data_IF_495938570830
#
_entry.id   IF_495938570830
#
_cell.length_a   1.000
_cell.length_b   1.000
_cell.length_c   1.000
_cell.angle_alpha   90.00
_cell.angle_beta   90.00
_cell.angle_gamma   90.00
#
_symmetry.space_group_name_H-M   'P 1'
#
loop_
_entity.id
_entity.type
_entity.pdbx_description
1 polymer ?
#
# COMPACT_ATOMS: atom_id res chain seq x y z
N UNK A 1 -7.62 -15.06 15.88
CA UNK A 1 -6.85 -14.87 15.55
C UNK A 1 -6.57 -12.47 15.66
N UNK A 2 -6.00 -12.32 16.28
CA UNK A 2 -6.08 -11.07 17.19
C UNK A 2 -5.80 -9.87 15.80
N UNK A 3 -6.89 -9.41 15.42
CA UNK A 3 -7.20 -8.43 14.29
C UNK A 3 -5.79 -7.41 14.30
N UNK A 4 -4.91 -6.54 15.00
CA UNK A 4 -4.05 -5.95 15.19
C UNK A 4 -2.77 -6.65 14.49
N UNK A 5 -2.97 -7.74 14.71
CA UNK A 5 -1.15 -8.88 13.72
C UNK A 5 -1.68 -8.80 12.65
N UNK A 6 -3.25 -9.01 11.95
CA UNK A 6 -3.30 -9.37 10.44
C UNK A 6 -3.30 -7.68 10.16
N UNK A 7 -3.35 -6.94 10.17
CA UNK A 7 -2.93 -5.50 10.15
C UNK A 7 -1.70 -5.33 9.79
N UNK A 8 -0.63 -5.81 10.99
CA UNK A 8 0.73 -5.27 10.66
C UNK A 8 1.44 -6.48 9.95
N UNK A 9 1.07 -7.63 9.39
CA UNK A 9 1.09 -8.22 8.60
C UNK A 9 0.78 -7.93 7.30
N UNK A 10 -0.16 -7.07 6.93
CA UNK A 10 -0.70 -6.48 5.54
C UNK A 10 0.42 -5.44 5.03
N UNK A 11 0.88 -4.49 6.49
CA UNK A 11 1.25 -3.53 6.25
C UNK A 11 2.87 -3.69 5.88
N UNK A 12 3.57 -5.09 6.60
CA UNK A 12 4.78 -5.63 6.27
C UNK A 12 4.82 -6.56 4.45
N UNK A 13 3.92 -6.68 4.35
CA UNK A 13 3.58 -7.42 2.95
C UNK A 13 4.02 -6.25 2.15
N UNK A 14 2.76 -5.22 2.18
CA UNK A 14 2.80 -4.07 1.38
C UNK A 14 4.56 -3.56 0.92
N UNK A 15 5.00 -3.12 2.01
CA UNK A 15 6.31 -2.82 2.18
C UNK A 15 7.81 -3.52 1.36
N UNK A 16 7.28 -4.86 1.17
CA UNK A 16 8.01 -5.96 0.94
C UNK A 16 8.24 -5.77 -0.94
N UNK A 17 6.52 -5.44 -0.93
CA UNK A 17 6.18 -5.40 -2.39
C UNK A 17 6.91 -4.01 -3.19
N UNK A 18 6.82 -2.82 -2.51
CA UNK A 18 7.29 -1.58 -2.83
C UNK A 18 9.20 -1.98 -2.96
N UNK A 19 9.74 -2.55 -2.24
CA UNK A 19 10.86 -3.31 -2.74
C UNK A 19 11.70 -4.06 -3.57
N UNK A 20 10.52 -4.84 -3.97
CA UNK A 20 11.05 -5.66 -5.19
C UNK A 20 10.82 -4.70 -6.09
N UNK A 21 10.00 -3.65 -6.71
CA UNK A 21 10.17 -2.54 -7.61
C UNK A 21 10.48 -1.37 -7.04
N UNK A 22 11.69 -0.99 -6.93
CA UNK A 22 11.26 0.43 -5.89
C UNK A 22 11.60 1.98 -6.78
N UNK A 23 11.65 1.56 -8.18
CA UNK A 23 11.75 2.81 -8.94
C UNK A 23 10.62 4.07 -8.76
N UNK A 24 9.46 3.62 -8.42
CA UNK A 24 8.69 4.59 -7.81
C UNK A 24 8.89 5.20 -6.62
N UNK A 25 9.28 5.15 -5.58
CA UNK A 25 9.84 4.95 -4.32
C UNK A 25 11.41 5.26 -4.09
N UNK A 26 12.48 5.12 -4.65
CA UNK A 26 13.39 4.99 -4.74
C UNK A 26 14.22 6.93 -4.39
N UNK A 27 13.56 7.83 -4.55
CA UNK A 27 13.48 9.42 -4.30
C UNK A 27 13.29 9.25 -3.75
N UNK A 28 11.80 8.51 -2.16
CA UNK A 28 11.33 9.04 -1.43
C UNK A 28 12.09 8.66 -0.01
N UNK A 29 11.97 9.37 0.87
CA UNK A 29 12.66 8.77 2.50
C UNK A 29 11.57 7.44 2.86
N UNK A 30 12.25 6.68 3.43
CA UNK A 30 11.96 5.39 4.04
C UNK A 30 10.41 5.72 5.24
N UNK A 31 10.62 6.46 5.98
CA UNK A 31 9.30 6.93 6.30
C UNK A 31 8.35 7.65 5.84
N UNK A 32 8.23 7.81 4.84
CA UNK A 32 7.44 8.49 4.16
C UNK A 32 6.78 7.40 3.07
N UNK A 33 7.24 6.29 2.81
CA UNK A 33 6.87 5.39 2.33
C UNK A 33 6.33 4.20 3.24
N UNK A 34 6.68 4.39 4.80
CA UNK A 34 6.27 3.47 5.36
C UNK A 34 4.63 4.32 6.29
N UNK A 35 4.87 5.76 6.14
CA UNK A 35 3.59 6.37 7.08
C UNK A 35 2.34 6.15 5.22
N UNK A 36 3.09 6.46 4.25
CA UNK A 36 1.84 5.84 2.60
C UNK A 36 1.23 4.33 3.32
N UNK A 37 2.22 3.61 3.09
CA UNK A 37 1.41 2.37 3.17
C UNK A 37 0.48 2.02 5.06
N UNK A 38 1.43 2.74 5.71
CA UNK A 38 0.57 2.31 6.34
C UNK A 38 -0.86 3.14 6.93
N UNK A 39 -0.98 4.16 6.14
CA UNK A 39 -2.42 4.91 5.31
C UNK A 39 -3.34 3.94 4.86
N UNK A 40 -2.57 3.61 3.52
CA UNK A 40 -2.99 2.57 2.54
C UNK A 40 -4.16 1.66 3.79
N UNK A 41 -3.43 0.78 4.66
CA UNK A 41 -3.81 -0.32 5.41
C UNK A 41 -4.96 0.04 6.37
N UNK A 42 -4.89 1.71 7.23
CA UNK A 42 -5.86 1.85 7.45
C UNK A 42 -6.99 2.49 6.63
N UNK A 43 -6.62 2.75 5.42
CA UNK A 43 -8.11 3.46 4.33
C UNK A 43 -8.63 1.46 4.06
N UNK A 44 -7.90 0.47 3.67
CA UNK A 44 -8.13 -0.34 3.56
C UNK A 44 -9.27 -1.19 4.67
N UNK A 45 -8.91 -1.03 5.44
CA UNK A 45 -9.94 -1.30 6.85
C UNK A 45 -10.86 -0.54 7.42
N UNK A 46 -10.98 0.45 6.76
CA UNK A 46 -12.25 1.38 6.88
C UNK A 46 -12.10 2.24 8.55
N UNK A 47 -10.63 2.05 9.05
CA UNK A 47 -10.60 2.96 10.65
C UNK A 47 -10.69 4.02 10.43
N UNK A 48 -10.51 4.77 9.58
CA UNK A 48 -10.20 6.32 9.18
C UNK A 48 -9.70 6.95 7.73
N UNK A 49 -10.44 7.20 7.03
CA UNK A 49 -9.61 7.63 5.25
C UNK A 49 -8.90 8.65 5.34
N UNK A 50 -8.53 9.65 6.40
CA UNK A 50 -7.53 10.85 6.64
C UNK A 50 -6.20 10.32 7.09
N UNK A 51 -5.53 10.86 6.79
CA UNK A 51 -4.34 11.20 7.76
C UNK A 51 -4.59 11.59 9.53
N UNK A 52 -4.04 10.68 10.12
CA UNK A 52 -4.45 11.60 11.49
C UNK A 52 -3.62 12.74 12.33
N UNK A 53 -4.26 13.74 12.87
CA UNK A 53 -3.15 15.07 12.84
C UNK A 53 -2.02 14.90 13.94
N UNK A 54 -2.13 13.35 15.09
CA UNK A 54 -1.40 12.84 15.89
C UNK A 54 -0.28 12.88 14.80
N UNK A 55 -0.40 11.69 14.13
CA UNK A 55 0.74 11.64 12.55
C UNK A 55 1.46 12.36 12.59
N UNK A 56 0.41 13.01 11.76
CA UNK A 56 1.06 14.35 10.89
C UNK A 56 2.20 15.38 11.50
N UNK A 57 1.78 15.46 13.02
CA UNK A 57 3.16 16.06 14.07
C UNK A 57 3.70 15.09 14.27
N UNK A 58 4.17 13.62 14.53
CA UNK A 58 4.74 12.82 15.44
C UNK A 58 5.79 12.76 13.85
N UNK A 59 5.30 12.82 12.38
CA UNK A 59 5.81 12.13 10.93
C UNK A 59 6.59 13.87 10.47
N UNK A 60 5.97 14.59 10.78
CA UNK A 60 5.95 15.70 9.91
C UNK A 60 5.42 15.82 8.30
N UNK A 61 4.48 14.38 8.46
CA UNK A 61 4.01 14.54 6.72
C UNK A 61 2.70 15.51 6.94
N UNK A 62 2.22 16.15 5.83
CA UNK A 62 0.85 16.71 5.42
C UNK A 62 -0.11 15.76 5.31
N UNK A 63 -1.34 15.89 5.49
CA UNK A 63 -2.31 14.75 4.75
C UNK A 63 -2.13 14.84 3.89
N UNK A 64 -2.54 15.62 2.57
CA UNK A 64 -2.37 16.00 1.43
C UNK A 64 -0.88 14.73 0.96
N UNK A 65 0.03 15.49 1.16
CA UNK A 65 1.18 14.69 0.58
C UNK A 65 1.11 13.14 0.95
N UNK A 66 0.56 12.61 2.09
CA UNK A 66 0.21 11.53 2.38
C UNK A 66 -0.59 10.71 1.33
N UNK A 67 -1.76 11.47 1.27
CA UNK A 67 -3.02 10.90 0.34
C UNK A 67 -2.07 10.68 -1.12
N UNK A 68 -1.09 11.74 -1.96
CA UNK A 68 -0.79 11.58 -3.01
C UNK A 68 0.39 10.24 -2.80
N UNK A 69 1.31 9.89 -1.94
CA UNK A 69 1.34 8.85 -1.88
C UNK A 69 0.91 7.27 -1.49
N UNK A 70 -0.05 7.42 -0.91
CA UNK A 70 -1.40 6.89 -0.75
C UNK A 70 -1.98 5.95 -2.04
N UNK A 71 -1.52 6.89 -3.29
CA UNK A 71 -2.28 6.42 -4.57
C UNK A 71 -1.46 5.84 -5.31
N UNK A 72 0.12 6.10 -4.88
CA UNK A 72 1.01 5.77 -5.75
C UNK A 72 1.36 4.15 -4.82
N UNK A 73 0.99 4.18 -3.84
CA UNK A 73 1.34 2.78 -2.76
C UNK A 73 0.18 2.05 -3.34
N UNK A 74 -1.05 2.10 -3.49
CA UNK A 74 -2.24 1.72 -4.29
C UNK A 74 -1.77 0.80 -5.45
N UNK A 75 -1.29 1.99 -6.41
CA UNK A 75 -1.10 1.40 -8.04
C UNK A 75 -0.13 0.42 -8.04
N UNK A 76 1.26 0.41 -7.26
CA UNK A 76 2.37 -0.65 -7.04
C UNK A 76 1.56 -1.95 -6.66
N UNK A 77 0.62 -1.59 -5.35
CA UNK A 77 -0.08 -2.76 -5.10
C UNK A 77 -0.80 -3.89 -5.87
N UNK A 78 -2.04 -2.80 -6.93
CA UNK A 78 -2.43 -3.08 -8.08
C UNK A 78 -1.48 -4.05 -9.17
N UNK A 79 -0.36 -3.47 -9.47
CA UNK A 79 0.72 -3.69 -10.44
C UNK A 79 1.06 -5.07 -10.39
N UNK A 80 1.27 -5.09 -8.85
CA UNK A 80 1.55 -6.53 -8.26
C UNK A 80 1.10 -7.27 -8.55
N UNK A 81 -0.29 -7.20 -8.13
CA UNK A 81 -1.72 -8.17 -8.75
C UNK A 81 -1.61 -8.16 -10.02
N UNK A 82 -1.83 -7.53 -10.68
CA UNK A 82 -1.92 -8.01 -12.01
C UNK A 82 -1.36 -8.46 -12.94
N UNK A 83 0.23 -8.65 -12.30
CA UNK A 83 1.28 -9.14 -12.83
C UNK A 83 1.54 -10.76 -12.84
N UNK A 84 0.43 -11.09 -12.23
CA UNK A 84 0.92 -12.69 -11.51
C UNK A 84 0.99 -13.26 -12.48
N UNK A 85 1.07 -13.11 -13.96
CA UNK A 85 1.27 -14.51 -14.74
C UNK A 85 2.43 -14.06 -15.25
N UNK A 86 2.72 -12.95 -15.24
CA UNK A 86 4.47 -12.82 -15.57
C UNK A 86 5.24 -12.52 -14.54
N UNK A 87 5.14 -12.60 -13.57
CA UNK A 87 5.81 -12.24 -11.99
C UNK A 87 7.14 -12.69 -12.41
N UNK A 88 8.34 -12.20 -12.05
CA UNK A 88 9.95 -12.37 -11.74
C UNK A 88 9.56 -13.70 -10.44
N UNK A 89 10.44 -14.71 -10.21
CA UNK A 89 10.31 -15.28 -9.06
C UNK A 89 10.38 -15.10 -7.82
N UNK A 90 10.46 -13.70 -7.71
CA UNK A 90 11.19 -13.23 -6.28
C UNK A 90 9.25 -12.59 -5.71
N UNK A 91 8.96 -12.23 -6.85
CA UNK A 91 6.66 -11.76 -6.40
C UNK A 91 6.21 -12.99 -5.93
N UNK A 92 6.45 -14.04 -6.83
CA UNK A 92 5.82 -15.03 -6.56
C UNK A 92 6.04 -15.93 -4.84
N UNK A 93 7.76 -15.76 -4.60
CA UNK A 93 7.90 -16.26 -3.54
C UNK A 93 7.23 -15.07 -2.41
N UNK A 94 7.32 -13.66 -2.21
CA UNK A 94 6.75 -13.00 -1.62
C UNK A 94 5.11 -13.39 -1.31
N UNK A 95 4.63 -13.82 -2.73
CA UNK A 95 2.99 -14.02 -2.46
C UNK A 95 2.72 -15.32 -1.77
N UNK A 96 3.70 -16.27 -1.97
CA UNK A 96 4.14 -17.82 -1.53
C UNK A 96 4.16 -17.40 0.12
N UNK A 97 4.88 -16.96 0.56
CA UNK A 97 5.54 -17.04 1.95
C UNK A 97 4.29 -15.87 2.48
N UNK A 98 3.05 -15.22 1.66
CA UNK A 98 1.99 -14.52 2.29
C UNK A 98 1.13 -15.14 1.86
N UNK A 99 0.72 -15.75 0.88
CA UNK A 99 -0.16 -16.76 0.74
C UNK A 99 -1.77 -17.48 1.57
N UNK A 100 -1.29 -17.40 2.88
CA UNK A 100 -2.53 -17.68 3.51
C UNK A 100 -3.09 -16.48 4.33
N UNK A 101 -2.77 -15.77 4.13
CA UNK A 101 -3.62 -13.89 4.79
C UNK A 101 -3.40 -12.68 4.34
N UNK A 102 -2.12 -11.80 4.26
CA UNK A 102 -1.50 -10.38 3.57
C UNK A 102 -2.34 -10.37 2.23
N UNK A 103 -1.51 -11.09 1.55
CA UNK A 103 -1.74 -11.29 -0.07
C UNK A 103 -3.34 -11.89 -0.61
N UNK A 104 -4.16 -12.71 0.20
CA UNK A 104 -5.52 -12.84 -0.18
C UNK A 104 -6.39 -11.30 -0.07
N UNK A 105 -6.36 -10.71 1.47
CA UNK A 105 -6.68 -9.71 1.79
C UNK A 105 -6.26 -8.75 0.59
N UNK A 106 -5.22 -8.69 0.07
CA UNK A 106 -4.97 -7.43 -1.01
C UNK A 106 -5.85 -7.42 -2.21
N UNK A 107 -5.93 -9.03 -2.56
CA UNK A 107 -6.72 -9.62 -3.64
C UNK A 107 -8.23 -8.88 -3.43
N UNK A 108 -9.02 -9.07 -1.86
CA UNK A 108 -10.18 -8.63 -1.86
C UNK A 108 -10.33 -7.19 -1.14
N UNK A 109 -9.24 -6.58 -1.94
CA UNK A 109 -9.18 -5.14 -1.66
C UNK A 109 -8.77 -4.10 -2.99
N UNK A 110 -8.88 -5.13 -4.61
CA UNK A 110 -8.69 -4.57 -5.63
C UNK A 110 -9.63 -3.71 -5.92
N UNK A 111 -10.71 -3.89 -6.04
CA UNK A 111 -11.40 -2.63 -6.14
C UNK A 111 -11.51 -1.00 -4.99
N UNK A 112 -11.52 -1.81 -3.73
CA UNK A 112 -11.53 -0.15 -3.21
C UNK A 112 -9.62 0.38 -3.88
N UNK A 113 -8.70 -0.21 -4.44
CA UNK A 113 -7.29 -0.22 -4.49
C UNK A 113 -7.53 1.14 -5.93
N UNK A 114 -8.23 0.33 -6.47
CA UNK A 114 -9.10 1.06 -8.10
C UNK A 114 -9.40 2.07 -7.65
N UNK A 115 -10.69 2.12 -6.72
CA UNK A 115 -11.23 3.43 -6.26
C UNK A 115 -10.42 4.59 -5.83
N UNK A 116 -8.94 4.11 -5.09
CA UNK A 116 -8.26 5.31 -4.79
C UNK A 116 -7.61 5.84 -5.74
N UNK A 117 -7.20 5.34 -6.91
CA UNK A 117 -6.35 5.68 -8.04
C UNK A 117 -7.27 6.34 -9.21
N UNK A 118 -8.40 5.75 -9.62
CA UNK A 118 -9.61 6.62 -10.47
C UNK A 118 -9.31 8.64 -10.65
N UNK A 119 -9.62 9.03 -9.04
CA UNK A 119 -9.37 10.00 -9.56
C UNK A 119 -8.18 11.23 -9.70
N UNK A 120 -6.89 10.14 -9.22
CA UNK A 120 -5.83 10.80 -9.75
C UNK A 120 -5.18 10.55 -11.13
N UNK A 121 -5.74 9.61 -11.76
CA UNK A 121 -5.50 9.36 -13.59
C UNK A 121 -6.81 10.61 -14.18
N UNK A 122 -8.12 10.91 -13.45
CA UNK A 122 -9.10 11.97 -14.23
C UNK A 122 -8.51 13.16 -13.82
N UNK A 123 -7.90 13.66 -12.79
CA UNK A 123 -7.61 15.11 -13.17
C UNK A 123 -5.82 15.15 -14.03
N UNK A 124 -5.02 13.81 -14.51
CA UNK A 124 -3.96 13.93 -15.57
C UNK A 124 -4.63 13.75 -17.03
N UNK A 125 -5.75 14.09 -17.28
CA UNK A 125 -6.24 13.84 -18.37
C UNK A 125 -6.44 15.74 -19.01
#
# INVERSE_FOLDING_TARGET
MDKANDDLRLLFFILQLLLIDPHTFIAHKSSYIAACSYALVRHLKQYEVTWPRRLARSTGYDPDEIAYGVTKVAAQCLRALSSHDQQEPIHRDLLHKYNKGPAAQLINYTQALNDLIQPAVDEAD
#
